data_IF_517172401607
#
_entry.id   IF_517172401607
#
_cell.length_a   1.000
_cell.length_b   1.000
_cell.length_c   1.000
_cell.angle_alpha   90.00
_cell.angle_beta   90.00
_cell.angle_gamma   90.00
#
_symmetry.space_group_name_H-M   'P 1'
#
loop_
_entity.id
_entity.type
_entity.pdbx_description
1 polymer ?
#
# COMPACT_ATOMS: atom_id res chain seq x y z
N UNK A 1 -17.60 -2.17 -16.79
CA UNK A 1 -16.55 -3.24 -16.48
C UNK A 1 -15.13 -3.56 -16.35
N UNK A 2 -14.96 -2.25 -17.37
CA UNK A 2 -13.43 -1.76 -17.12
C UNK A 2 -12.89 -1.85 -16.08
N UNK A 3 -13.62 -0.82 -15.06
CA UNK A 3 -13.41 -0.01 -13.87
C UNK A 3 -12.72 -1.17 -13.09
N UNK A 4 -14.11 -2.39 -12.82
CA UNK A 4 -13.42 -3.74 -11.64
C UNK A 4 -12.11 -4.56 -12.27
N UNK A 5 -12.00 -4.49 -13.15
CA UNK A 5 -10.84 -5.33 -14.25
C UNK A 5 -9.34 -4.82 -14.13
N UNK A 6 -9.40 -2.93 -14.02
CA UNK A 6 -8.24 -2.37 -13.85
C UNK A 6 -8.18 -1.92 -12.26
N UNK A 7 -9.07 -2.29 -11.06
CA UNK A 7 -8.96 -2.56 -9.75
C UNK A 7 -8.33 -3.93 -9.77
N UNK A 8 -8.43 -5.00 -9.98
CA UNK A 8 -8.01 -6.08 -9.59
C UNK A 8 -6.31 -6.14 -10.21
N UNK A 9 -6.51 -5.76 -11.83
CA UNK A 9 -5.02 -5.62 -12.09
C UNK A 9 -3.95 -5.02 -11.24
N UNK A 10 -4.64 -3.82 -10.93
CA UNK A 10 -3.51 -2.47 -9.88
C UNK A 10 -3.57 -3.75 -8.47
N UNK A 11 -4.53 -3.89 -7.68
CA UNK A 11 -4.16 -4.92 -6.55
C UNK A 11 -2.89 -6.23 -7.01
N UNK A 12 -3.60 -7.04 -7.77
CA UNK A 12 -2.76 -8.10 -8.26
C UNK A 12 -0.66 -7.55 -9.05
N UNK A 13 -0.93 -6.41 -9.09
CA UNK A 13 0.36 -5.85 -9.55
C UNK A 13 1.06 -5.33 -8.25
N UNK A 14 0.41 -5.06 -7.51
CA UNK A 14 1.09 -4.67 -5.79
C UNK A 14 1.33 -5.64 -5.08
N UNK A 15 0.63 -6.69 -5.06
CA UNK A 15 0.99 -8.12 -4.34
C UNK A 15 1.99 -8.72 -4.88
N UNK A 16 1.88 -8.73 -6.42
CA UNK A 16 3.45 -9.57 -7.20
C UNK A 16 4.66 -8.37 -6.56
N UNK A 17 4.42 -7.37 -6.92
CA UNK A 17 5.68 -6.75 -6.46
C UNK A 17 6.41 -6.76 -4.81
N UNK A 18 5.21 -6.54 -4.38
CA UNK A 18 5.06 -6.88 -2.76
C UNK A 18 5.75 -8.40 -2.93
N UNK A 19 5.51 -9.60 -2.97
CA UNK A 19 6.46 -10.53 -3.20
C UNK A 19 7.26 -10.80 -3.05
N UNK A 20 7.75 -10.17 -4.38
CA UNK A 20 9.23 -10.16 -5.14
C UNK A 20 10.14 -9.61 -4.16
N UNK A 21 10.05 -8.64 -3.60
CA UNK A 21 10.88 -7.64 -2.64
C UNK A 21 10.29 -8.14 -1.43
N UNK A 22 9.26 -8.44 -0.59
CA UNK A 22 9.32 -9.33 0.64
C UNK A 22 9.99 -10.74 0.60
N UNK A 23 10.07 -11.38 -0.61
CA UNK A 23 10.93 -12.58 -0.63
C UNK A 23 12.39 -12.16 -0.55
N UNK A 24 12.71 -11.72 -1.42
CA UNK A 24 13.98 -11.02 -1.51
C UNK A 24 14.99 -10.52 -0.63
N UNK A 25 13.53 -9.68 0.39
CA UNK A 25 14.71 -9.01 1.97
C UNK A 25 14.41 -10.48 2.91
N UNK A 26 13.75 -11.22 3.03
CA UNK A 26 13.52 -12.30 4.20
C UNK A 26 14.66 -13.01 3.53
N UNK A 27 14.86 -13.52 2.58
CA UNK A 27 16.36 -14.13 2.01
C UNK A 27 17.46 -13.27 2.28
N UNK A 28 17.51 -11.92 2.92
CA UNK A 28 18.80 -11.58 2.73
C UNK A 28 19.37 -11.11 2.04
N UNK A 29 18.93 -10.61 0.64
CA UNK A 29 19.35 -10.52 -1.21
C UNK A 29 19.73 -9.18 -1.25
N UNK A 30 18.61 -8.52 -0.72
CA UNK A 30 18.14 -7.13 -0.58
C UNK A 30 18.05 -6.79 1.37
N UNK A 31 19.00 -5.41 1.68
CA UNK A 31 18.75 -5.34 2.81
C UNK A 31 18.78 -3.54 2.63
N UNK A 32 17.88 -2.87 3.48
CA UNK A 32 17.81 -1.55 3.30
C UNK A 32 17.11 -1.22 4.76
N UNK A 33 17.78 -0.08 5.24
CA UNK A 33 17.88 0.31 6.85
C UNK A 33 15.83 0.43 7.04
N UNK A 34 15.14 -0.80 8.12
CA UNK A 34 13.88 -0.39 8.40
C UNK A 34 13.29 0.77 8.41
N UNK A 35 13.59 1.97 9.16
CA UNK A 35 12.93 3.33 9.07
C UNK A 35 13.23 3.97 7.92
N UNK A 36 14.28 3.93 7.10
CA UNK A 36 13.95 4.69 5.88
C UNK A 36 13.23 3.86 5.05
N UNK A 37 12.97 2.81 4.79
CA UNK A 37 11.64 1.96 4.19
C UNK A 37 10.48 2.89 4.67
N UNK A 38 10.54 2.37 6.01
CA UNK A 38 9.29 2.87 6.56
C UNK A 38 8.89 4.12 6.18
N UNK A 39 10.00 5.46 6.08
CA UNK A 39 9.54 7.02 5.92
C UNK A 39 9.01 6.95 3.89
N UNK A 40 9.85 6.03 3.48
CA UNK A 40 10.12 6.25 2.01
C UNK A 40 7.45 5.71 1.96
N UNK A 41 7.77 4.38 2.99
CA UNK A 41 6.11 3.94 2.47
C UNK A 41 5.01 4.91 3.12
N UNK A 42 5.76 5.87 4.19
CA UNK A 42 4.46 7.03 4.07
C UNK A 42 4.55 8.50 3.41
N UNK A 43 6.09 8.40 2.70
CA UNK A 43 5.62 9.74 1.18
C UNK A 43 4.61 8.62 0.58
N UNK A 44 4.58 7.13 0.03
CA UNK A 44 3.72 6.90 -0.49
C UNK A 44 2.04 7.67 -0.58
N UNK A 45 1.90 6.86 0.51
CA UNK A 45 0.76 7.21 1.37
C UNK A 45 0.32 8.80 0.99
N UNK A 46 1.16 9.53 1.64
CA UNK A 46 0.86 11.23 1.08
C UNK A 46 1.06 11.19 -0.31
N UNK A 47 1.43 10.85 -1.40
CA UNK A 47 1.87 10.87 -2.52
C UNK A 47 0.27 10.37 -2.78
N UNK A 48 -0.27 9.27 -3.02
CA UNK A 48 -1.93 8.79 -2.74
C UNK A 48 -2.91 9.88 -2.70
N UNK A 49 -2.54 10.23 -1.50
CA UNK A 49 -3.75 11.60 -0.91
C UNK A 49 -3.50 12.48 -1.45
N UNK A 50 -2.64 13.20 -2.47
CA UNK A 50 -2.39 13.92 -3.25
C UNK A 50 -3.57 13.57 -4.30
N UNK A 51 -2.99 12.84 -4.81
CA UNK A 51 -3.85 12.05 -6.09
C UNK A 51 -5.35 11.75 -6.29
N UNK A 52 -5.70 11.27 -4.86
CA UNK A 52 -6.81 11.46 -4.53
C UNK A 52 -7.52 12.78 -4.54
N UNK A 53 -6.72 14.02 -4.21
CA UNK A 53 -7.64 15.58 -4.49
C UNK A 53 -7.40 15.67 -5.85
N UNK A 54 -6.88 15.42 -6.54
CA UNK A 54 -6.48 16.18 -8.39
C UNK A 54 -7.39 15.32 -9.30
N UNK A 55 -8.80 15.05 -8.44
CA UNK A 55 -9.58 14.49 -9.81
C UNK A 55 -9.84 13.93 -10.56
N UNK A 56 -9.38 15.30 -11.67
CA UNK A 56 -9.58 15.49 -13.07
C UNK A 56 -8.09 14.91 -13.77
N UNK A 57 -7.11 14.37 -13.09
CA UNK A 57 -5.82 13.73 -13.72
C UNK A 57 -5.79 11.94 -13.43
N UNK A 58 -6.81 10.78 -13.70
CA UNK A 58 -6.77 9.82 -13.51
C UNK A 58 -5.35 9.24 -14.31
N UNK A 59 -4.67 8.67 -13.16
CA UNK A 59 -3.52 7.99 -13.91
C UNK A 59 -3.39 7.18 -14.96
N UNK A 60 -2.84 7.45 -15.74
CA UNK A 60 -2.72 6.51 -17.32
C UNK A 60 -2.43 5.25 -17.33
N UNK A 61 -1.88 4.79 -15.95
CA UNK A 61 -1.65 3.38 -15.17
C UNK A 61 -1.23 3.30 -14.39
N UNK A 62 -2.17 3.18 -13.51
CA UNK A 62 -2.55 2.97 -11.72
C UNK A 62 -1.93 1.86 -11.60
N UNK A 63 -1.81 0.57 -12.33
CA UNK A 63 -1.28 -0.62 -12.02
C UNK A 63 0.20 -0.53 -11.87
N UNK A 64 0.98 0.60 -12.76
CA UNK A 64 2.97 0.77 -12.56
C UNK A 64 3.32 1.72 -11.27
N UNK A 65 1.99 2.33 -11.00
CA UNK A 65 2.71 2.94 -9.43
C UNK A 65 1.58 2.00 -8.56
N UNK A 66 1.16 0.94 -8.41
CA UNK A 66 1.02 -0.02 -7.69
C UNK A 66 2.33 -0.62 -7.50
N UNK A 67 2.74 -1.81 -8.48
CA UNK A 67 3.86 -2.41 -8.78
C UNK A 67 5.07 -1.55 -7.93
N UNK A 68 5.12 -0.24 -8.18
CA UNK A 68 6.58 0.37 -8.04
C UNK A 68 6.14 0.41 -5.73
N UNK A 69 5.14 0.72 -5.78
CA UNK A 69 4.40 1.15 -4.17
C UNK A 69 4.88 -0.42 -3.39
N UNK A 70 4.17 -1.76 -4.58
CA UNK A 70 4.77 -2.76 -3.82
C UNK A 70 5.84 -3.39 -3.58
N UNK A 71 7.13 -2.53 -4.65
CA UNK A 71 8.13 -2.86 -4.53
C UNK A 71 9.24 -2.55 -2.86
N UNK A 72 8.39 -1.34 -2.58
CA UNK A 72 8.62 -0.78 -1.99
C UNK A 72 8.34 -0.94 0.03
N UNK A 73 6.67 -1.47 -0.19
CA UNK A 73 6.24 -2.18 0.70
C UNK A 73 6.52 -3.62 1.13
N UNK A 74 7.15 -4.03 0.11
CA UNK A 74 7.56 -5.76 0.70
C UNK A 74 8.85 -5.67 1.57
N UNK A 75 9.66 -4.95 0.96
CA UNK A 75 10.70 -4.07 1.61
C UNK A 75 10.59 -3.70 3.39
N UNK A 76 9.35 -3.08 3.80
CA UNK A 76 9.02 -2.74 4.81
C UNK A 76 8.43 -3.80 5.63
N UNK A 77 7.83 -4.49 4.96
CA UNK A 77 7.20 -6.05 5.95
C UNK A 77 8.17 -6.92 6.47
N UNK A 78 9.22 -6.90 5.75
CA UNK A 78 10.50 -7.73 5.77
C UNK A 78 10.79 -7.89 6.57
N UNK A 79 10.96 -6.95 8.11
CA UNK A 79 11.74 -6.70 9.18
C UNK A 79 10.62 -7.21 10.59
N UNK A 80 8.91 -7.35 9.81
CA UNK A 80 7.79 -7.81 10.94
C UNK A 80 8.05 -9.14 11.21
N UNK A 81 8.07 -9.78 9.35
CA UNK A 81 8.09 -11.06 9.26
C UNK A 81 9.20 -11.91 9.95
N UNK A 82 10.44 -11.18 10.30
CA UNK A 82 11.88 -11.60 10.86
C UNK A 82 11.47 -12.06 12.69
N UNK A 83 11.11 -10.95 13.07
CA UNK A 83 10.16 -10.96 14.24
C UNK A 83 9.77 -12.05 14.51
N UNK A 84 8.73 -12.07 13.82
CA UNK A 84 7.87 -13.63 14.39
C UNK A 84 8.56 -14.58 14.19
N UNK A 85 10.34 -14.78 13.86
CA UNK A 85 10.74 -16.06 13.86
C UNK A 85 10.28 -17.31 13.15
N UNK A 86 9.71 -17.31 11.78
CA UNK A 86 9.05 -18.11 11.14
C UNK A 86 11.02 -19.30 10.98
N UNK A 87 10.45 -20.22 11.24
CA UNK A 87 11.19 -21.63 10.94
C UNK A 87 12.05 -21.59 8.87
N UNK A 88 13.01 -21.64 8.85
CA UNK A 88 13.82 -21.45 7.34
C UNK A 88 12.79 -22.88 6.63
N UNK A 89 12.32 -23.56 7.34
CA UNK A 89 11.45 -24.84 6.13
C UNK A 89 9.99 -24.63 5.88
N UNK A 90 10.09 -23.41 6.65
CA UNK A 90 8.41 -22.45 6.39
C UNK A 90 8.10 -21.81 5.47
N UNK A 91 9.55 -21.14 5.56
CA UNK A 91 9.68 -19.90 5.11
C UNK A 91 8.70 -19.31 3.95
N UNK A 92 8.66 -20.26 2.56
CA UNK A 92 8.43 -20.15 1.15
C UNK A 92 6.76 -19.97 1.03
N UNK A 93 6.32 -21.57 2.29
CA UNK A 93 4.96 -21.23 2.76
C UNK A 93 4.31 -20.25 2.97
N UNK A 94 5.02 -19.79 4.39
CA UNK A 94 4.60 -18.50 4.85
C UNK A 94 4.46 -17.59 4.29
N UNK A 95 5.27 -17.05 3.40
CA UNK A 95 5.22 -15.70 2.54
C UNK A 95 4.04 -15.90 0.90
N UNK A 96 4.20 -17.22 1.17
CA UNK A 96 3.35 -17.59 -0.09
C UNK A 96 1.71 -17.10 0.84
N UNK A 97 1.36 -17.60 1.39
CA UNK A 97 0.15 -17.33 2.46
C UNK A 97 0.01 -16.08 3.05
N UNK A 98 1.10 -15.68 2.90
CA UNK A 98 1.20 -14.20 3.85
C UNK A 98 0.38 -13.49 2.18
N UNK A 99 0.93 -13.53 1.34
CA UNK A 99 0.73 -12.60 -0.06
C UNK A 99 -0.98 -12.91 -0.29
N UNK A 100 -1.46 -13.99 -0.39
CA UNK A 100 -2.41 -14.79 -0.08
C UNK A 100 -3.81 -14.02 0.03
N UNK A 101 -3.04 -13.61 1.84
CA UNK A 101 -4.18 -13.05 2.85
C UNK A 101 -4.22 -11.93 2.42
N UNK A 102 -2.65 -11.09 1.66
CA UNK A 102 -2.66 -9.55 1.60
C UNK A 102 -3.94 -9.37 0.45
N UNK A 103 -3.67 -10.13 -0.58
CA UNK A 103 -4.81 -9.81 -1.69
C UNK A 103 -6.11 -10.06 -1.38
N UNK A 104 -6.57 -10.97 -0.58
CA UNK A 104 -7.65 -11.38 0.04
C UNK A 104 -8.55 -10.36 0.37
N UNK A 105 -7.31 -9.84 1.79
CA UNK A 105 -8.11 -8.68 2.36
C UNK A 105 -8.37 -7.32 1.24
N UNK A 106 -6.90 -7.14 0.29
CA UNK A 106 -7.79 -5.58 -0.34
C UNK A 106 -9.17 -6.01 -1.13
N UNK A 107 -9.34 -7.58 -1.78
CA UNK A 107 -10.11 -7.29 -2.90
C UNK A 107 -11.66 -7.57 -1.77
N UNK A 108 -11.64 -8.11 -0.60
CA UNK A 108 -12.74 -7.87 0.56
C UNK A 108 -12.88 -6.37 1.24
N UNK A 109 -11.94 -5.58 1.33
CA UNK A 109 -11.88 -4.24 1.88
C UNK A 109 -12.98 -3.30 0.30
N UNK A 110 -12.33 -3.66 -0.39
CA UNK A 110 -12.81 -3.16 -2.12
C UNK A 110 -14.28 -2.77 -1.93
N UNK A 111 -15.38 -3.66 -0.96
CA UNK A 111 -16.16 -2.81 -1.57
C UNK A 111 -17.15 -1.45 -0.63
N UNK A 112 -16.20 -1.53 0.36
CA UNK A 112 -16.13 -0.05 1.54
C UNK A 112 -16.12 1.44 0.74
N UNK A 113 -14.99 1.47 0.13
CA UNK A 113 -15.09 2.67 -0.23
C UNK A 113 -15.92 3.00 -1.69
N UNK A 114 -15.98 1.87 -2.55
CA UNK A 114 -17.19 1.33 -3.38
C UNK A 114 -18.64 2.14 -3.08
N UNK A 115 -19.16 1.63 -1.63
CA UNK A 115 -20.13 2.24 -1.35
C UNK A 115 -20.48 3.60 -0.51
N UNK A 116 -19.26 3.70 0.29
CA UNK A 116 -19.25 5.50 0.41
C UNK A 116 -19.01 6.66 -0.67
N UNK A 117 -18.04 5.73 -1.62
CA UNK A 117 -18.54 6.77 -3.09
C UNK A 117 -19.93 6.77 -3.41
N UNK A 118 -20.52 6.17 -3.71
CA UNK A 118 -22.22 5.78 -4.04
C UNK A 118 -22.48 6.26 -3.42
N UNK A 119 -22.67 6.43 -1.36
CA UNK A 119 -23.89 7.10 -0.89
C UNK A 119 -23.35 8.27 -1.40
N UNK A 120 -22.07 9.03 -1.44
CA UNK A 120 -21.68 10.27 -1.03
C UNK A 120 -21.90 10.96 -3.12
N UNK A 121 -22.32 9.89 -3.95
CA UNK A 121 -22.61 10.48 -4.76
C UNK A 121 -24.35 11.00 -5.17
N UNK A 122 -25.10 10.10 -4.59
CA UNK A 122 -26.36 9.75 -4.14
C UNK A 122 -26.97 11.40 -3.76
N UNK A 123 -26.50 12.34 -2.67
CA UNK A 123 -26.63 13.00 -1.80
C UNK A 123 -25.50 14.52 -2.49
N UNK A 124 -25.09 14.15 -3.67
CA UNK A 124 -23.76 15.14 -4.38
C UNK A 124 -23.05 15.48 -3.37
N UNK A 125 -22.31 14.93 -2.54
CA UNK A 125 -21.25 14.51 -0.79
C UNK A 125 -19.59 14.25 -1.57
N UNK A 126 -19.56 14.17 -2.91
CA UNK A 126 -18.67 13.19 -3.45
C UNK A 126 -17.38 14.74 -3.11
N UNK A 127 -17.34 15.38 -3.32
CA UNK A 127 -16.10 16.16 -3.33
C UNK A 127 -15.76 16.59 -1.99
N UNK A 128 -16.54 16.56 -1.07
CA UNK A 128 -15.91 16.68 0.54
C UNK A 128 -15.81 15.41 0.97
N UNK A 129 -16.36 13.99 0.24
CA UNK A 129 -15.82 12.76 0.96
C UNK A 129 -14.21 12.47 0.69
N UNK A 130 -14.08 13.35 -0.87
CA UNK A 130 -12.77 12.70 -1.78
C UNK A 130 -11.72 14.08 -1.04
N UNK A 131 -12.28 15.51 -0.31
CA UNK A 131 -11.08 16.14 0.07
C UNK A 131 -10.45 15.38 1.94
N UNK A 132 -12.26 15.39 2.72
CA UNK A 132 -11.45 14.37 3.50
C UNK A 132 -11.17 13.49 3.85
N UNK A 133 -11.27 12.53 2.77
CA UNK A 133 -10.49 11.42 2.64
C UNK A 133 -8.81 11.94 2.29
N UNK A 134 -8.97 12.57 1.45
CA UNK A 134 -7.51 12.96 1.60
C UNK A 134 -6.65 14.19 2.44
N UNK A 135 -7.49 14.59 2.80
CA UNK A 135 -6.79 15.10 4.43
C UNK A 135 -6.28 14.27 5.43
N UNK A 136 -7.84 13.23 5.93
CA UNK A 136 -7.17 12.19 6.53
C UNK A 136 -6.20 11.27 6.07
N UNK A 137 -5.70 10.78 5.16
CA UNK A 137 -5.16 9.60 4.60
C UNK A 137 -3.41 10.85 4.83
N UNK A 138 -3.36 11.96 3.70
CA UNK A 138 -2.21 12.18 3.79
C UNK A 138 -1.72 12.86 4.98
N UNK A 139 -2.69 13.54 5.79
CA UNK A 139 -2.18 13.96 7.33
C UNK A 139 -1.75 12.72 8.27
N UNK A 140 -2.30 11.48 8.01
CA UNK A 140 -1.70 10.56 8.63
C UNK A 140 -0.28 9.78 8.10
N UNK A 141 -0.37 9.92 7.22
CA UNK A 141 0.81 9.35 6.20
C UNK A 141 2.11 10.82 6.74
N UNK A 142 1.57 11.69 6.52
CA UNK A 142 2.45 13.01 6.88
C UNK A 142 3.07 12.83 8.18
N UNK A 143 2.59 12.70 8.86
CA UNK A 143 3.04 12.28 10.82
C UNK A 143 3.90 10.96 10.38
N UNK A 144 3.09 9.83 10.51
CA UNK A 144 4.33 9.03 9.95
C UNK A 144 5.61 9.34 9.17
N UNK A 145 5.24 10.04 8.31
CA UNK A 145 7.05 9.91 7.46
C UNK A 145 7.98 10.82 8.40
N UNK A 146 7.28 11.79 9.35
CA UNK A 146 7.83 13.02 10.40
C UNK A 146 8.22 11.94 11.17
N UNK A 147 7.56 11.13 12.25
CA UNK A 147 8.02 10.06 13.12
C UNK A 147 9.23 9.04 12.77
N UNK A 148 9.17 8.38 11.44
CA UNK A 148 9.75 7.77 11.21
C UNK A 148 11.36 8.47 10.63
N UNK A 149 11.59 9.68 10.07
CA UNK A 149 12.48 10.61 10.06
C UNK A 149 13.32 11.03 11.34
N UNK A 150 12.40 11.10 12.05
CA UNK A 150 12.47 11.57 13.57
C UNK A 150 13.83 10.39 14.26
N UNK A 151 12.98 8.91 14.12
CA UNK A 151 13.66 7.81 14.54
C UNK A 151 14.89 7.74 13.65
N UNK A 152 15.40 8.07 12.59
CA UNK A 152 16.13 7.84 11.93
C UNK A 152 17.87 8.83 12.61
N UNK A 153 17.37 9.90 12.86
CA UNK A 153 18.49 10.99 12.59
C UNK A 153 18.73 10.91 14.27
N UNK A 154 17.44 10.85 15.36
CA UNK A 154 18.05 10.71 16.95
C UNK A 154 18.16 9.33 17.53
#
# INVERSE_FOLDING_TARGET
MSGLVNIIKTITAFTIAHSITLGLSVYNLIYLPQGTVEALIALTIVYLALEINDGDKQLKTPWLMAFSFGLLHGLGFAGALSDIGIANDQMLLSLLFFNIGIELAQIALIPIPLILIYIASKINFQNYLQVAASFCIGGMGFYWFIDRVIGIIL
#
